data_IF_381014424389
#
_entry.id   IF_381014424389
#
_cell.length_a   1.000
_cell.length_b   1.000
_cell.length_c   1.000
_cell.angle_alpha   90.00
_cell.angle_beta   90.00
_cell.angle_gamma   90.00
#
_symmetry.space_group_name_H-M   'P 1'
#
loop_
_entity.id
_entity.type
_entity.pdbx_description
1 polymer ?
#
# COMPACT_ATOMS: atom_id res chain seq x y z
N UNK A 1 24.71 11.87 -27.91
CA UNK A 1 24.76 10.65 -27.28
C UNK A 1 23.63 9.73 -27.50
N UNK A 2 23.64 8.63 -28.11
CA UNK A 2 22.24 7.37 -28.48
C UNK A 2 21.39 7.29 -27.88
N UNK A 3 19.98 7.24 -28.56
CA UNK A 3 19.38 7.62 -27.57
C UNK A 3 18.63 5.90 -27.40
N UNK A 4 18.20 5.49 -26.08
CA UNK A 4 18.57 3.92 -25.88
C UNK A 4 17.07 3.52 -26.61
N UNK A 5 17.40 2.53 -26.73
CA UNK A 5 15.96 2.02 -27.31
C UNK A 5 14.86 1.84 -26.14
N UNK A 6 13.42 1.69 -26.19
CA UNK A 6 12.54 1.07 -25.55
C UNK A 6 12.82 -0.44 -25.02
N UNK A 7 13.38 -1.34 -25.58
CA UNK A 7 13.25 -2.66 -25.14
C UNK A 7 14.61 -2.29 -24.01
N UNK A 8 16.13 -1.76 -24.60
CA UNK A 8 16.78 -1.63 -23.52
C UNK A 8 16.73 -1.06 -22.37
N UNK A 9 16.00 0.17 -22.54
CA UNK A 9 15.12 0.62 -21.46
C UNK A 9 14.34 -0.31 -20.04
N UNK A 10 13.75 -0.84 -20.78
CA UNK A 10 13.09 -1.98 -20.18
C UNK A 10 13.76 -3.21 -19.63
N UNK A 11 14.93 -3.59 -20.17
CA UNK A 11 15.68 -4.30 -19.97
C UNK A 11 16.59 -3.82 -18.14
N UNK A 12 17.12 -3.24 -18.45
CA UNK A 12 17.67 -2.03 -17.30
C UNK A 12 16.90 -2.06 -15.98
N UNK A 13 15.37 -1.53 -16.39
CA UNK A 13 14.58 -1.46 -15.10
C UNK A 13 14.15 -2.73 -14.58
N UNK A 14 14.34 -4.44 -15.15
CA UNK A 14 14.01 -5.53 -15.01
C UNK A 14 15.37 -5.96 -13.94
N UNK A 15 16.42 -5.24 -14.64
CA UNK A 15 17.83 -5.36 -13.90
C UNK A 15 17.71 -4.82 -12.45
N UNK A 16 17.43 -3.59 -12.77
CA UNK A 16 17.45 -2.71 -11.22
C UNK A 16 16.27 -2.96 -10.23
N UNK A 17 15.43 -3.50 -10.79
CA UNK A 17 14.12 -4.57 -10.19
C UNK A 17 14.74 -5.95 -9.54
N UNK A 18 15.15 -6.83 -10.23
CA UNK A 18 16.24 -8.01 -9.90
C UNK A 18 17.42 -7.72 -8.99
N UNK A 19 18.18 -6.55 -8.67
CA UNK A 19 19.00 -5.92 -7.73
C UNK A 19 18.24 -6.25 -6.72
N UNK A 20 17.18 -5.12 -6.92
CA UNK A 20 16.68 -4.46 -5.34
C UNK A 20 16.30 -5.83 -4.83
N UNK A 21 15.58 -6.95 -5.60
CA UNK A 21 15.38 -8.45 -5.15
C UNK A 21 16.22 -9.23 -4.09
N UNK A 22 17.22 -9.25 -4.69
CA UNK A 22 18.94 -9.79 -4.32
C UNK A 22 19.13 -8.99 -3.42
N UNK A 23 19.32 -7.68 -2.69
CA UNK A 23 19.90 -7.01 -2.19
C UNK A 23 18.73 -7.00 -0.99
N UNK A 24 17.47 -7.10 -1.14
CA UNK A 24 17.12 -7.57 -0.25
C UNK A 24 16.62 -8.80 0.51
N UNK A 25 16.78 -10.01 -0.20
CA UNK A 25 17.59 -11.30 0.09
C UNK A 25 18.60 -11.29 1.24
N UNK A 26 19.67 -10.51 0.67
CA UNK A 26 21.10 -10.75 0.47
C UNK A 26 21.00 -9.93 2.21
N UNK A 27 20.18 -8.95 2.39
CA UNK A 27 20.52 -8.10 3.61
C UNK A 27 19.74 -8.72 5.38
N UNK A 28 21.03 -9.50 5.74
CA UNK A 28 21.16 -10.67 6.75
C UNK A 28 21.21 -9.53 7.92
N UNK A 29 20.44 -8.68 8.49
CA UNK A 29 20.68 -8.23 9.77
C UNK A 29 18.81 -7.64 10.38
N UNK A 30 18.28 -8.17 9.22
CA UNK A 30 16.76 -7.98 10.37
C UNK A 30 16.37 -9.64 10.37
N UNK A 31 14.95 -9.67 11.01
CA UNK A 31 14.00 -10.91 11.04
C UNK A 31 13.33 -10.91 9.52
N UNK A 32 13.67 -10.28 8.78
CA UNK A 32 13.23 -9.95 7.67
C UNK A 32 13.20 -10.98 6.30
N UNK A 33 11.60 -11.67 6.60
CA UNK A 33 11.18 -12.79 5.85
C UNK A 33 11.80 -12.58 4.44
N UNK A 34 11.75 -13.62 3.56
CA UNK A 34 12.25 -13.97 2.16
C UNK A 34 11.33 -12.57 1.26
N UNK A 35 12.46 -12.34 0.25
CA UNK A 35 11.22 -10.76 -0.87
C UNK A 35 9.73 -11.59 -1.06
N UNK A 36 9.38 -12.68 -1.26
CA UNK A 36 8.72 -13.19 -1.80
C UNK A 36 7.47 -13.36 -0.62
N UNK A 37 7.73 -13.20 0.58
CA UNK A 37 6.66 -13.41 1.88
C UNK A 37 5.97 -12.21 2.00
N UNK A 38 4.39 -12.85 2.43
CA UNK A 38 3.27 -11.66 2.80
C UNK A 38 3.52 -11.79 4.10
N UNK A 39 2.78 -10.13 4.26
CA UNK A 39 2.60 -10.35 5.86
C UNK A 39 1.52 -11.46 5.99
N UNK A 40 2.25 -12.02 7.27
CA UNK A 40 1.40 -12.89 8.49
C UNK A 40 0.21 -11.95 9.31
N UNK A 41 0.90 -10.76 9.31
CA UNK A 41 0.13 -9.97 10.30
C UNK A 41 -1.82 -9.68 10.04
N UNK A 42 -2.62 -10.09 11.13
CA UNK A 42 -4.08 -9.52 10.64
C UNK A 42 -4.49 -8.13 11.11
N UNK A 43 -5.42 -7.42 10.51
CA UNK A 43 -6.13 -5.94 10.45
C UNK A 43 -6.08 -5.60 11.70
N UNK A 44 -6.26 -6.47 13.16
CA UNK A 44 -6.08 -5.92 14.47
C UNK A 44 -5.20 -5.31 15.37
N UNK A 45 -3.81 -6.45 14.72
CA UNK A 45 -2.65 -5.85 15.52
C UNK A 45 -1.86 -4.96 16.34
N UNK A 46 -2.77 -4.10 16.03
CA UNK A 46 -2.19 -2.45 16.30
C UNK A 46 -3.24 -2.26 17.11
N UNK A 47 -4.51 -2.83 17.68
CA UNK A 47 -5.49 -2.19 18.66
C UNK A 47 -4.81 -1.75 19.78
N UNK A 48 -3.64 -2.36 20.53
CA UNK A 48 -3.11 -2.67 21.79
C UNK A 48 -2.40 -1.37 22.04
N UNK A 49 -2.06 -0.50 20.73
CA UNK A 49 -1.73 1.31 21.44
C UNK A 49 -2.17 1.70 22.25
N UNK A 50 -2.17 1.51 23.66
CA UNK A 50 -3.18 1.84 25.11
C UNK A 50 -2.39 3.47 24.88
N UNK A 51 -3.32 4.21 24.83
CA UNK A 51 -2.47 5.52 25.22
C UNK A 51 -2.03 6.27 26.09
N UNK A 52 -0.89 6.09 26.40
CA UNK A 52 0.36 6.53 27.49
C UNK A 52 1.43 5.62 27.60
N UNK A 53 1.34 4.57 26.79
CA UNK A 53 2.99 4.07 26.56
C UNK A 53 3.43 4.44 24.85
N UNK A 54 3.43 5.18 24.48
CA UNK A 54 4.25 5.25 23.59
C UNK A 54 5.71 5.19 24.00
N UNK A 55 6.47 4.10 23.11
CA UNK A 55 8.03 4.15 23.19
C UNK A 55 8.60 5.43 22.90
N UNK A 56 9.61 6.15 24.46
CA UNK A 56 9.78 7.25 24.75
C UNK A 56 11.18 7.82 23.74
N UNK A 57 11.00 6.80 22.23
CA UNK A 57 11.38 7.43 21.31
C UNK A 57 10.97 8.20 19.82
N UNK A 58 9.98 8.64 20.25
CA UNK A 58 8.97 9.07 18.83
C UNK A 58 7.84 9.97 19.99
N UNK A 59 8.55 10.72 20.69
CA UNK A 59 7.91 12.15 21.46
C UNK A 59 7.93 12.99 20.12
N UNK A 60 6.38 12.97 19.98
CA UNK A 60 5.74 13.94 19.02
C UNK A 60 4.80 13.33 17.81
N UNK A 61 4.68 12.22 16.80
CA UNK A 61 4.30 11.77 15.99
C UNK A 61 3.57 10.86 16.96
N UNK A 62 2.11 11.02 16.37
CA UNK A 62 1.07 10.17 16.60
C UNK A 62 1.26 9.04 15.07
N UNK A 63 1.52 7.71 15.36
CA UNK A 63 1.84 6.91 13.95
C UNK A 63 0.71 7.10 13.35
N UNK A 64 0.82 7.27 11.93
CA UNK A 64 -0.23 6.94 10.60
C UNK A 64 0.21 6.20 9.93
N UNK A 65 -1.10 5.92 9.13
CA UNK A 65 -1.50 5.18 8.13
C UNK A 65 -1.31 5.01 7.07
N UNK A 66 -1.26 4.61 6.04
CA UNK A 66 -1.28 5.12 4.50
C UNK A 66 -2.50 4.16 4.02
N UNK A 67 -3.53 5.70 3.56
CA UNK A 67 -4.83 4.58 3.31
C UNK A 67 -4.07 4.52 1.49
N UNK A 68 -4.44 3.21 1.05
CA UNK A 68 -4.68 2.72 -0.68
C UNK A 68 -5.83 3.34 -0.99
N UNK A 69 -6.12 4.64 -1.63
CA UNK A 69 -6.95 4.88 -2.89
C UNK A 69 -7.17 4.29 -3.83
N UNK A 70 -6.11 4.23 -4.58
CA UNK A 70 -6.19 3.32 -6.05
C UNK A 70 -5.24 3.62 -6.67
N UNK A 71 -5.27 2.73 -7.65
CA UNK A 71 -4.46 2.34 -8.82
C UNK A 71 -4.64 2.33 -9.82
N UNK A 72 -4.37 3.40 -10.78
CA UNK A 72 -4.98 3.43 -12.11
C UNK A 72 -3.70 3.43 -13.28
N UNK A 73 -3.93 2.96 -14.51
CA UNK A 73 -3.06 3.51 -15.35
C UNK A 73 -3.28 4.78 -16.46
N UNK A 74 -2.83 5.54 -16.37
CA UNK A 74 -2.86 6.69 -16.63
C UNK A 74 -2.36 7.00 -18.31
N UNK A 75 -1.35 6.65 -17.95
CA UNK A 75 -0.77 6.53 -19.99
C UNK A 75 -0.12 5.21 -20.18
N UNK A 76 -0.22 5.06 -21.39
CA UNK A 76 0.09 3.63 -22.10
C UNK A 76 1.21 3.87 -23.19
N UNK A 77 1.95 3.41 -23.67
CA UNK A 77 2.84 3.58 -25.00
C UNK A 77 3.50 2.60 -25.27
N UNK A 78 4.67 2.58 -26.00
CA UNK A 78 5.16 0.89 -26.25
C UNK A 78 4.58 0.32 -27.75
N UNK A 79 3.60 1.11 -28.44
CA UNK A 79 2.67 0.36 -29.26
C UNK A 79 1.26 -0.75 -28.04
N UNK A 80 0.94 -0.50 -27.10
CA UNK A 80 0.10 -0.86 -26.42
C UNK A 80 -0.75 -0.20 -26.73
N UNK A 81 -2.36 -0.63 -26.56
CA UNK A 81 -3.45 -0.03 -27.22
C UNK A 81 -4.49 -0.97 -26.20
N UNK A 82 -5.45 -0.13 -25.46
CA UNK A 82 -6.65 -0.53 -24.82
C UNK A 82 -7.65 -1.65 -25.87
N UNK A 83 -7.80 -2.45 -25.26
CA UNK A 83 -7.80 -3.08 -23.88
C UNK A 83 -7.16 -4.36 -23.56
N UNK A 84 -6.01 -3.82 -22.65
CA UNK A 84 -5.12 -4.33 -21.71
C UNK A 84 -5.33 -5.59 -20.67
N UNK A 85 -5.02 -6.77 -20.75
CA UNK A 85 -4.96 -8.04 -20.22
C UNK A 85 -3.77 -8.21 -18.86
N UNK A 86 -4.22 -6.94 -18.01
CA UNK A 86 -2.92 -7.01 -17.02
C UNK A 86 -2.86 -8.52 -15.88
N UNK A 87 -1.96 -8.42 -15.88
CA UNK A 87 -1.31 -8.96 -14.35
C UNK A 87 -0.29 -9.20 -13.82
N UNK A 88 0.28 -9.80 -12.91
CA UNK A 88 1.18 -9.65 -11.74
C UNK A 88 0.99 -9.28 -10.52
N UNK A 89 1.39 -8.38 -9.78
CA UNK A 89 1.76 -7.70 -8.39
C UNK A 89 2.04 -6.39 -8.17
N UNK A 90 0.94 -5.91 -6.71
CA UNK A 90 1.08 -4.74 -6.49
C UNK A 90 1.64 -4.68 -5.55
N UNK A 91 2.52 -5.05 -4.60
CA UNK A 91 2.84 -4.51 -2.92
C UNK A 91 3.00 -3.58 -2.27
N UNK A 92 3.29 -3.84 -0.99
CA UNK A 92 3.93 -2.44 -0.30
C UNK A 92 4.01 -2.84 0.86
N UNK A 93 5.23 -2.46 1.22
CA UNK A 93 6.08 -2.69 2.87
C UNK A 93 6.65 -1.74 3.80
N UNK A 94 6.14 -1.99 4.64
CA UNK A 94 6.44 -0.91 6.18
C UNK A 94 7.05 -1.85 6.99
N UNK A 95 7.88 -0.91 8.10
CA UNK A 95 8.16 -1.35 9.16
C UNK A 95 8.20 -2.06 10.09
N UNK A 96 6.83 -2.98 9.92
CA UNK A 96 6.22 -3.41 10.98
C UNK A 96 7.00 -4.96 10.79
N UNK A 97 7.00 -5.58 9.84
CA UNK A 97 7.29 -7.28 9.53
C UNK A 97 7.86 -7.09 8.44
N UNK A 98 8.72 -6.17 7.44
CA UNK A 98 8.92 -5.64 6.32
C UNK A 98 8.36 -7.03 5.17
N UNK A 99 7.38 -7.43 5.45
CA UNK A 99 6.92 -8.01 4.81
C UNK A 99 5.82 -7.61 3.15
N UNK A 100 5.43 -7.96 1.93
CA UNK A 100 4.45 -7.63 1.50
C UNK A 100 3.39 -7.41 2.17
N UNK A 101 2.56 -6.61 2.10
CA UNK A 101 1.24 -6.66 1.67
C UNK A 101 0.70 -5.93 0.53
N UNK A 102 0.09 -6.88 0.29
CA UNK A 102 -0.67 -6.93 -1.22
C UNK A 102 -1.91 -6.20 -1.46
N UNK A 103 -1.36 -5.39 -2.42
CA UNK A 103 -2.79 -4.22 -2.82
C UNK A 103 -3.24 -5.33 -4.14
N UNK A 104 -2.72 -5.64 -5.07
CA UNK A 104 -3.27 -6.20 -6.08
C UNK A 104 -2.34 -7.63 -6.92
N UNK A 105 -3.47 -8.47 -6.47
CA UNK A 105 -2.50 -10.25 -7.29
C UNK A 105 -3.34 -10.75 -8.45
N UNK A 106 -2.63 -10.52 -9.08
CA UNK A 106 -3.32 -11.87 -10.37
C UNK A 106 -2.10 -12.58 -10.80
N UNK A 107 -1.84 -13.68 -10.82
CA UNK A 107 -1.16 -14.82 -10.70
C UNK A 107 -1.15 -15.48 -11.85
N UNK A 108 -1.05 -15.33 -12.78
CA UNK A 108 -1.42 -15.98 -14.32
C UNK A 108 -2.40 -15.06 -15.33
N UNK A 109 -1.69 -15.08 -16.27
CA UNK A 109 -2.60 -14.50 -17.81
C UNK A 109 -3.69 -15.21 -18.11
N UNK A 110 -4.30 -16.02 -16.92
CA UNK A 110 -6.08 -16.64 -17.36
C UNK A 110 -6.78 -15.88 -16.44
N UNK A 111 -6.11 -15.02 -15.50
CA UNK A 111 -7.10 -14.63 -14.12
C UNK A 111 -6.49 -12.96 -14.42
N UNK A 112 -6.01 -12.55 -15.79
CA UNK A 112 -5.39 -11.49 -16.27
C UNK A 112 -6.62 -10.43 -15.94
N UNK A 113 -6.60 -9.32 -15.38
CA UNK A 113 -7.79 -8.16 -15.34
C UNK A 113 -7.52 -7.21 -16.82
N UNK A 114 -9.20 -7.63 -17.08
CA UNK A 114 -8.94 -6.77 -18.45
C UNK A 114 -9.48 -4.54 -18.20
N UNK A 115 -8.46 -4.25 -18.63
CA UNK A 115 -8.23 -2.87 -18.12
C UNK A 115 -8.66 -2.67 -19.27
N UNK A 116 -9.98 -1.00 -19.17
CA UNK A 116 -10.28 -0.68 -20.96
C UNK A 116 -9.92 0.72 -20.44
N UNK A 117 -10.05 2.11 -21.16
CA UNK A 117 -9.28 3.40 -21.56
C UNK A 117 -10.50 3.79 -20.79
N UNK A 118 -11.22 4.11 -20.81
CA UNK A 118 -12.18 4.51 -19.44
C UNK A 118 -12.77 4.02 -18.43
N UNK A 119 -11.91 2.66 -17.55
CA UNK A 119 -12.29 2.30 -16.91
C UNK A 119 -10.54 1.31 -16.57
N UNK A 120 -9.47 2.23 -16.16
CA UNK A 120 -8.16 2.09 -16.39
C UNK A 120 -7.72 1.35 -14.80
N UNK A 121 -7.98 1.25 -13.99
CA UNK A 121 -8.29 1.17 -12.46
C UNK A 121 -7.88 -0.74 -11.97
N UNK A 122 -6.96 -1.15 -11.84
CA UNK A 122 -6.42 -2.30 -10.70
C UNK A 122 -7.73 -2.65 -9.97
N UNK A 123 -7.97 -3.86 -10.05
CA UNK A 123 -9.41 -4.21 -9.39
C UNK A 123 -8.21 -4.46 -7.95
N UNK A 124 -8.32 -3.68 -6.65
CA UNK A 124 -7.14 -3.75 -5.54
C UNK A 124 -7.50 -4.98 -4.52
N UNK A 125 -7.25 -5.96 -4.53
CA UNK A 125 -7.27 -7.03 -3.46
C UNK A 125 -7.38 -6.42 -1.95
N UNK A 126 -7.26 -5.05 -1.42
CA UNK A 126 -7.30 -4.34 -0.33
C UNK A 126 -5.79 -5.32 -0.03
N UNK A 127 -5.07 -4.06 0.96
CA UNK A 127 -4.03 -4.92 1.93
C UNK A 127 -4.82 -5.81 3.03
N UNK A 128 -4.11 -6.70 3.32
CA UNK A 128 -4.70 -7.62 4.83
C UNK A 128 -4.75 -6.98 6.31
N UNK A 129 -4.07 -5.57 6.37
CA UNK A 129 -4.15 -4.57 7.22
C UNK A 129 -3.66 -3.67 6.82
N UNK A 130 -3.95 -2.47 8.08
CA UNK A 130 -3.20 -1.23 7.96
C UNK A 130 -2.16 -0.86 7.45
N UNK A 131 -1.04 0.23 6.70
CA UNK A 131 -0.10 0.04 6.25
C UNK A 131 0.87 0.77 7.33
N UNK A 132 1.84 0.80 7.65
CA UNK A 132 2.10 1.47 9.03
C UNK A 132 2.72 2.88 8.45
N UNK A 133 2.67 3.76 8.62
CA UNK A 133 3.56 5.22 8.05
C UNK A 133 3.93 6.06 8.77
N UNK A 134 5.42 5.11 9.82
CA UNK A 134 6.52 6.32 10.51
C UNK A 134 7.20 7.22 9.58
N UNK A 135 7.71 6.56 8.89
CA UNK A 135 9.13 7.10 8.10
C UNK A 135 8.94 7.53 6.62
N UNK A 136 8.88 5.93 5.88
CA UNK A 136 8.54 5.58 4.88
C UNK A 136 8.13 4.18 4.58
N UNK A 137 7.68 3.88 3.14
CA UNK A 137 7.29 2.59 2.81
C UNK A 137 7.71 2.55 1.55
N UNK A 138 7.96 0.77 1.38
CA UNK A 138 8.28 0.78 0.21
C UNK A 138 7.22 0.31 -1.05
N UNK A 139 7.06 0.76 -2.30
CA UNK A 139 6.01 -0.01 -2.67
C UNK A 139 6.80 -1.03 -3.91
N UNK A 140 6.50 -2.05 -4.53
CA UNK A 140 6.71 -3.05 -5.75
C UNK A 140 5.95 -3.14 -6.47
N UNK A 141 5.92 -2.92 -7.56
CA UNK A 141 5.35 -3.16 -9.18
C UNK A 141 6.17 -4.01 -9.65
N UNK A 142 5.16 -5.09 -10.12
CA UNK A 142 5.38 -5.80 -11.16
C UNK A 142 4.61 -6.70 -12.09
N UNK A 143 4.42 -5.92 -12.73
CA UNK A 143 3.31 -6.07 -13.79
C UNK A 143 3.38 -6.58 -15.25
N UNK A 144 2.70 -7.31 -15.63
CA UNK A 144 2.82 -7.59 -17.31
C UNK A 144 1.25 -7.83 -18.23
N UNK A 145 1.39 -7.36 -19.25
CA UNK A 145 0.40 -7.47 -20.23
C UNK A 145 0.19 -8.91 -20.86
N UNK A 146 -0.86 -9.56 -21.01
CA UNK A 146 -0.89 -10.73 -21.68
C UNK A 146 -0.80 -10.43 -23.00
N UNK A 147 0.06 -11.06 -23.61
CA UNK A 147 0.03 -11.41 -25.26
C UNK A 147 0.95 -12.41 -25.94
N UNK A 148 2.11 -12.52 -26.56
CA UNK A 148 2.10 -13.80 -27.80
C UNK A 148 4.09 -13.05 -28.23
N UNK A 149 4.89 -13.08 -27.31
CA UNK A 149 5.09 -13.15 -25.99
C UNK A 149 4.63 -12.13 -24.98
N UNK A 150 4.63 -12.61 -24.01
CA UNK A 150 3.91 -11.75 -22.83
C UNK A 150 4.71 -10.65 -22.51
N UNK A 151 4.33 -9.47 -22.14
CA UNK A 151 4.89 -8.38 -22.20
C UNK A 151 5.34 -7.75 -21.12
N UNK A 152 6.60 -7.58 -20.37
CA UNK A 152 6.53 -6.51 -19.39
C UNK A 152 5.91 -5.29 -19.28
N UNK A 153 5.11 -4.50 -18.26
CA UNK A 153 4.48 -3.26 -18.46
C UNK A 153 5.05 -2.36 -17.70
N UNK A 154 5.53 -3.25 -16.50
CA UNK A 154 6.37 -2.01 -15.49
C UNK A 154 7.51 -3.28 -13.91
N UNK A 155 8.06 -3.00 -14.47
CA UNK A 155 8.97 -3.67 -12.84
C UNK A 155 9.61 -2.52 -12.04
N UNK A 156 9.14 -1.85 -10.98
CA UNK A 156 9.62 -0.97 -10.31
C UNK A 156 9.52 -1.34 -8.61
N UNK A 157 10.20 -0.64 -8.00
CA UNK A 157 10.46 -0.62 -6.57
C UNK A 157 10.58 0.69 -5.98
N UNK A 158 9.88 1.51 -5.21
CA UNK A 158 10.36 3.06 -4.81
C UNK A 158 9.81 3.06 -3.66
N UNK A 159 10.82 3.57 -3.08
CA UNK A 159 10.53 4.00 -1.50
C UNK A 159 9.78 5.49 -1.50
N UNK A 160 8.61 5.61 -0.78
CA UNK A 160 7.96 6.58 -0.42
C UNK A 160 8.27 7.27 1.02
N UNK A 161 8.55 8.38 1.23
CA UNK A 161 8.45 9.22 2.67
C UNK A 161 7.46 10.43 2.45
N UNK A 162 6.07 10.41 2.04
CA UNK A 162 5.00 11.07 2.55
C UNK A 162 5.09 12.26 1.28
N UNK A 163 4.13 12.85 1.54
CA UNK A 163 3.97 14.22 0.80
C UNK A 163 4.47 15.37 1.91
N UNK A 164 4.48 16.63 1.14
CA UNK A 164 4.18 17.77 1.89
C UNK A 164 2.59 18.20 2.45
N UNK A 165 2.04 17.47 3.50
CA UNK A 165 0.89 17.95 4.51
C UNK A 165 -0.04 16.40 4.24
N UNK A 166 -0.98 17.29 5.25
CA UNK A 166 -2.44 15.79 5.23
C UNK A 166 -3.09 16.50 3.94
N UNK A 167 -3.57 15.31 3.57
CA UNK A 167 -4.04 14.96 2.29
C UNK A 167 -3.97 14.11 1.14
N UNK A 168 -4.89 13.98 0.33
CA UNK A 168 -4.36 12.48 -1.07
C UNK A 168 -3.05 13.31 -1.97
N UNK A 169 -1.92 12.09 -1.42
CA UNK A 169 -0.82 12.09 -2.21
C UNK A 169 -1.01 11.43 -3.53
N UNK A 170 -0.72 11.98 -4.40
CA UNK A 170 -0.10 11.14 -6.04
C UNK A 170 1.17 10.46 -5.91
N UNK A 171 1.48 8.80 -6.30
CA UNK A 171 2.69 9.20 -6.74
C UNK A 171 2.58 8.45 -8.19
N UNK A 172 3.81 8.80 -8.71
CA UNK A 172 3.10 7.97 -10.09
C UNK A 172 4.89 6.88 -10.30
N UNK A 173 4.06 6.18 -11.20
CA UNK A 173 5.42 5.06 -11.83
C UNK A 173 5.20 5.05 -12.79
N UNK A 174 6.71 5.62 -13.95
CA UNK A 174 6.67 5.50 -15.01
C UNK A 174 7.61 5.16 -15.60
N UNK A 175 7.37 4.42 -16.78
CA UNK A 175 8.45 4.01 -17.97
C UNK A 175 8.09 3.81 -19.28
N UNK A 176 8.68 3.52 -20.59
CA UNK A 176 8.76 3.76 -21.41
C UNK A 176 7.53 2.96 -22.16
N UNK A 177 7.06 2.38 -21.42
CA UNK A 177 5.46 1.44 -21.99
C UNK A 177 4.44 1.82 -20.95
N UNK A 178 4.29 2.75 -19.63
CA UNK A 178 3.17 3.07 -19.20
C UNK A 178 3.30 4.19 -18.06
N UNK A 179 2.70 4.51 -17.82
CA UNK A 179 2.46 5.50 -16.14
C UNK A 179 1.32 5.07 -15.52
N UNK A 180 1.71 4.36 -14.13
CA UNK A 180 0.81 4.56 -13.12
C UNK A 180 0.99 5.15 -12.23
N UNK A 181 -0.41 5.89 -11.89
CA UNK A 181 -0.92 6.97 -10.86
C UNK A 181 -1.86 5.55 -9.65
N UNK A 182 -0.56 6.14 -8.42
CA UNK A 182 -1.17 5.81 -7.30
C UNK A 182 -1.61 6.96 -6.59
N UNK A 183 -2.78 6.49 -5.78
CA UNK A 183 -3.28 7.77 -4.55
C UNK A 183 -3.29 7.11 -3.33
N UNK A 184 -2.70 7.82 -2.60
CA UNK A 184 -2.82 7.29 -0.86
C UNK A 184 -3.10 8.50 -0.27
N UNK A 185 -3.25 8.10 1.00
CA UNK A 185 -3.84 9.23 2.14
C UNK A 185 -3.23 8.68 3.21
N UNK A 186 -2.34 9.74 4.15
CA UNK A 186 -2.00 9.67 5.11
C UNK A 186 -3.28 9.54 6.18
N UNK A 187 -3.68 8.94 6.98
CA UNK A 187 -4.23 9.04 7.93
C UNK A 187 -3.95 9.15 9.78
N UNK A 188 -4.66 10.08 10.17
CA UNK A 188 -3.67 9.53 12.05
C UNK A 188 -4.73 8.63 12.37
N UNK A 189 -4.28 7.83 13.52
CA UNK A 189 -5.04 6.84 13.79
C UNK A 189 -5.34 7.73 15.68
N UNK A 190 -6.53 7.96 15.27
CA UNK A 190 -7.44 8.50 16.31
C UNK A 190 -8.58 7.37 16.90
N UNK A 191 -7.86 6.49 17.63
CA UNK A 191 -8.04 5.66 18.70
C UNK A 191 -8.94 6.29 19.89
N UNK A 192 -9.41 7.33 19.62
CA UNK A 192 -10.29 7.62 21.11
C UNK A 192 -10.74 6.92 21.64
N UNK A 193 -10.33 6.04 22.84
CA UNK A 193 -10.72 5.56 24.10
C UNK A 193 -11.16 6.49 24.96
N UNK A 194 -13.10 6.86 24.88
CA UNK A 194 -13.47 7.27 26.19
C UNK A 194 -13.72 6.13 27.39
N UNK A 195 -12.86 5.66 27.39
CA UNK A 195 -13.26 4.94 28.93
C UNK A 195 -12.82 6.11 30.12
N UNK A 196 -13.58 6.90 30.21
CA UNK A 196 -13.68 7.06 31.77
C UNK A 196 -14.07 5.99 32.85
N UNK A 197 -13.13 5.78 33.87
CA UNK A 197 -13.16 5.35 35.00
C UNK A 197 -14.38 5.85 35.77
N UNK A 198 -15.41 4.70 35.92
CA UNK A 198 -16.66 5.42 36.79
C UNK A 198 -16.09 4.72 37.72
N UNK A 199 -15.12 5.29 38.87
CA UNK A 199 -15.11 4.75 40.02
C UNK A 199 -15.86 5.86 40.78
N UNK A 200 -16.83 5.67 41.75
CA UNK A 200 -17.37 6.71 43.05
C UNK A 200 -18.42 7.27 42.52
N UNK A 201 -19.59 6.65 43.32
CA UNK A 201 -20.67 7.88 43.19
C UNK A 201 -20.58 8.34 44.47
N UNK A 202 -20.87 9.79 44.30
CA UNK A 202 -21.77 10.81 44.57
C UNK A 202 -22.89 11.22 44.33
N UNK A 203 -23.98 11.26 44.81
CA UNK A 203 -25.56 11.97 44.39
C UNK A 203 -25.66 13.11 44.47
N UNK A 204 -25.95 13.84 43.53
CA UNK A 204 -26.54 15.02 43.25
C UNK A 204 -27.47 14.99 42.24
N UNK A 205 -28.94 14.88 42.21
CA UNK A 205 -30.01 14.77 41.40
C UNK A 205 -30.04 15.76 40.47
N UNK A 206 -30.23 15.61 39.36
CA UNK A 206 -30.80 17.04 38.31
C UNK A 206 -31.75 16.00 37.33
N UNK A 207 -32.83 16.77 37.16
CA UNK A 207 -33.94 15.76 36.19
C UNK A 207 -33.88 15.78 34.68
N UNK A 208 -33.75 14.49 34.23
CA UNK A 208 -34.32 15.10 32.89
C UNK A 208 -34.05 13.06 32.69
N UNK A 209 -35.53 13.19 32.96
CA UNK A 209 -36.10 11.29 32.38
C UNK A 209 -36.33 11.48 30.87
N UNK A 210 -35.43 10.67 30.20
CA UNK A 210 -35.93 9.86 29.28
C UNK A 210 -35.89 8.44 29.37
N UNK A 211 -36.76 7.86 29.22
CA UNK A 211 -37.83 6.47 29.18
C UNK A 211 -37.75 5.81 28.31
N UNK A 212 -36.60 4.78 27.89
CA UNK A 212 -36.51 4.29 26.63
C UNK A 212 -36.28 2.78 26.75
N UNK A 213 -37.42 2.29 27.38
CA UNK A 213 -37.64 0.85 27.65
C UNK A 213 -38.79 0.51 26.52
N UNK A 214 -38.89 0.66 25.58
CA UNK A 214 -39.47 -0.35 24.59
C UNK A 214 -38.46 -0.43 23.02
N UNK A 215 -37.53 -1.41 22.36
CA UNK A 215 -37.67 -2.07 21.93
C UNK A 215 -37.53 -3.59 21.56
N UNK A 216 -38.32 -4.38 22.33
CA UNK A 216 -38.25 -5.78 22.28
C UNK A 216 -37.52 -6.55 23.45
#
# INVERSE_FOLDING_TARGET
>A
MAKKTAEEEMADEAEIYAKYTRDWNSASSSPRRFFHDETVLSSMQFTHYTPGHIPYNTAGSTPETLQIISIKLVEIAGGLEFPLSVYGVVAVRDTVDGSRNILFRRRSYQRAQRLKQNDSFLCLTGPSRAIVFTDAVDFELQLEVKGTPDEALISQARRYMGGHGPGVSTIYFKNVMCTLELCVQPVTITVAWSLVPMDNAEIGLGPCSIDLQRLV
#
